data_IF_159475168373
#
_entry.id   IF_159475168373
#
_cell.length_a   1.000
_cell.length_b   1.000
_cell.length_c   1.000
_cell.angle_alpha   90.00
_cell.angle_beta   90.00
_cell.angle_gamma   90.00
#
_symmetry.space_group_name_H-M   'P 1'
#
loop_
_entity.id
_entity.type
_entity.pdbx_description
1 polymer ?
#
# COMPACT_ATOMS: atom_id res chain seq x y z
N UNK A 1 -21.03 6.97 31.95
CA UNK A 1 -20.97 7.94 30.76
C UNK A 1 -19.34 8.23 31.09
N UNK A 2 -18.26 7.96 29.76
CA UNK A 2 -17.09 8.44 30.39
C UNK A 2 -16.64 9.10 28.53
N UNK A 3 -17.58 9.43 28.20
CA UNK A 3 -17.11 10.44 27.14
C UNK A 3 -16.34 11.58 27.17
N UNK A 4 -15.44 11.58 26.74
CA UNK A 4 -14.78 12.32 26.76
C UNK A 4 -15.06 13.94 26.79
N UNK A 5 -15.42 14.57 27.38
CA UNK A 5 -16.20 16.53 27.44
C UNK A 5 -15.83 16.68 25.83
N UNK A 6 -14.53 16.97 25.38
CA UNK A 6 -14.39 17.68 24.24
C UNK A 6 -14.37 16.96 22.57
N UNK A 7 -14.94 15.81 22.47
CA UNK A 7 -15.80 15.05 21.37
C UNK A 7 -17.58 15.47 21.47
N UNK A 8 -17.71 16.20 22.54
CA UNK A 8 -19.51 16.42 22.66
C UNK A 8 -19.99 17.37 21.79
N UNK A 9 -20.46 17.08 20.40
CA UNK A 9 -20.82 18.14 19.43
C UNK A 9 -21.72 19.39 20.37
N UNK A 10 -22.49 19.29 21.59
CA UNK A 10 -23.03 20.29 21.98
C UNK A 10 -22.39 21.45 22.82
N UNK A 11 -20.79 20.34 23.30
CA UNK A 11 -19.87 21.52 23.98
C UNK A 11 -18.59 21.99 23.47
N UNK A 12 -18.21 21.24 22.27
CA UNK A 12 -17.45 21.87 20.98
C UNK A 12 -18.00 22.10 19.80
N UNK A 13 -18.60 22.89 19.20
CA UNK A 13 -19.27 23.66 17.83
C UNK A 13 -18.23 23.19 16.88
N UNK A 14 -16.98 22.63 17.05
CA UNK A 14 -15.57 22.36 16.04
C UNK A 14 -16.08 20.91 15.47
N UNK A 15 -16.40 19.88 16.19
CA UNK A 15 -17.57 18.51 15.83
C UNK A 15 -18.51 18.42 15.25
N UNK A 16 -18.56 17.98 14.18
CA UNK A 16 -19.71 17.87 13.51
C UNK A 16 -20.60 16.49 13.95
N UNK A 17 -19.64 15.37 14.00
CA UNK A 17 -20.14 13.84 14.20
C UNK A 17 -18.94 13.02 15.11
N UNK A 18 -19.31 12.31 16.04
CA UNK A 18 -18.49 11.48 16.17
C UNK A 18 -19.04 9.93 16.36
N UNK A 19 -17.96 8.71 16.50
CA UNK A 19 -18.59 7.38 16.64
C UNK A 19 -17.47 7.13 17.59
N UNK A 20 -17.68 6.33 18.31
CA UNK A 20 -17.20 5.61 19.40
C UNK A 20 -17.35 4.18 19.35
N UNK A 21 -16.06 3.19 18.70
CA UNK A 21 -15.89 1.90 18.47
C UNK A 21 -14.85 0.99 19.50
N UNK A 22 -15.52 -0.27 19.32
CA UNK A 22 -14.61 -1.17 20.09
C UNK A 22 -14.24 -2.59 19.12
N UNK A 23 -13.27 -2.71 19.04
CA UNK A 23 -13.03 -4.03 18.36
C UNK A 23 -12.76 -5.09 19.26
N UNK A 24 -13.32 -6.39 18.66
CA UNK A 24 -12.94 -7.53 19.36
C UNK A 24 -12.21 -8.93 18.01
N UNK A 25 -10.90 -8.85 18.15
CA UNK A 25 -10.28 -9.42 17.16
C UNK A 25 -9.92 -10.85 17.74
N UNK A 26 -10.11 -12.13 16.79
CA UNK A 26 -10.20 -13.33 17.14
C UNK A 26 -11.68 -14.05 18.11
N UNK A 27 -12.67 -13.21 17.52
CA UNK A 27 -14.00 -13.50 18.58
C UNK A 27 -14.43 -14.42 17.50
N UNK A 28 -15.94 -14.96 18.06
CA UNK A 28 -16.39 -15.82 17.34
C UNK A 28 -18.16 -15.46 17.14
N UNK A 29 -18.53 -15.99 16.50
CA UNK A 29 -20.28 -15.95 15.96
C UNK A 29 -20.31 -17.49 15.75
N UNK A 30 -21.91 -17.87 16.09
CA UNK A 30 -22.27 -18.96 15.98
C UNK A 30 -23.67 -19.16 15.40
N UNK A 31 -23.58 -19.67 13.95
CA UNK A 31 -24.45 -19.85 13.72
C UNK A 31 -25.07 -21.44 12.91
N UNK A 32 -26.03 -21.93 13.65
CA UNK A 32 -26.76 -22.96 13.07
C UNK A 32 -25.77 -24.36 13.66
N UNK A 33 -25.36 -24.42 14.64
CA UNK A 33 -24.52 -24.66 16.06
C UNK A 33 -23.20 -24.53 15.49
N UNK A 34 -22.47 -24.05 14.55
CA UNK A 34 -21.16 -24.45 13.94
C UNK A 34 -20.16 -22.65 14.26
N UNK A 35 -19.17 -22.88 14.68
CA UNK A 35 -18.57 -21.68 15.64
C UNK A 35 -18.02 -21.26 14.18
N UNK A 36 -17.84 -19.59 13.91
CA UNK A 36 -16.76 -19.19 12.47
C UNK A 36 -16.15 -17.92 13.62
N UNK A 37 -15.04 -18.18 13.20
CA UNK A 37 -14.07 -16.60 14.08
C UNK A 37 -14.67 -15.26 13.42
N UNK A 38 -14.57 -14.31 13.90
CA UNK A 38 -15.01 -12.87 13.52
C UNK A 38 -14.01 -12.08 14.20
N UNK A 39 -13.60 -10.95 13.37
CA UNK A 39 -13.34 -9.96 13.59
C UNK A 39 -14.61 -9.03 14.44
N UNK A 40 -15.14 -8.69 14.88
CA UNK A 40 -16.44 -8.09 15.65
C UNK A 40 -15.96 -6.67 15.81
N UNK A 41 -16.53 -5.87 15.15
CA UNK A 41 -16.51 -4.17 15.62
C UNK A 41 -18.01 -4.04 15.57
N UNK A 42 -17.34 -3.64 17.54
CA UNK A 42 -18.67 -3.02 18.04
C UNK A 42 -18.85 -1.37 17.81
N UNK A 43 -19.58 -0.73 17.20
CA UNK A 43 -19.85 0.94 17.38
C UNK A 43 -21.30 1.09 17.63
N UNK A 44 -21.92 2.06 17.12
CA UNK A 44 -22.86 3.27 17.34
C UNK A 44 -23.53 3.17 15.84
N UNK A 45 -24.55 3.82 15.33
CA UNK A 45 -24.90 3.83 14.35
C UNK A 45 -24.36 4.96 13.24
N UNK A 46 -23.46 5.62 13.55
CA UNK A 46 -23.07 6.74 13.10
C UNK A 46 -21.24 6.64 11.93
N UNK A 47 -20.68 5.28 12.48
CA UNK A 47 -19.63 4.55 11.91
C UNK A 47 -19.61 4.71 10.46
N UNK A 48 -20.74 3.96 10.28
CA UNK A 48 -20.59 3.70 8.62
C UNK A 48 -20.84 4.76 7.88
N UNK A 49 -21.85 6.23 8.38
CA UNK A 49 -21.86 7.28 7.99
C UNK A 49 -20.73 7.92 7.60
N UNK A 50 -19.43 8.02 9.03
CA UNK A 50 -18.63 8.23 9.10
C UNK A 50 -17.45 8.12 7.78
N UNK A 51 -17.93 6.40 7.70
CA UNK A 51 -16.59 5.78 6.97
C UNK A 51 -16.94 6.32 5.50
N UNK A 52 -18.00 5.73 4.91
CA UNK A 52 -18.76 6.37 3.49
C UNK A 52 -18.39 4.32 2.82
N UNK A 53 -18.68 3.41 3.87
CA UNK A 53 -18.29 2.42 3.44
C UNK A 53 -19.94 2.00 2.28
N UNK A 54 -19.45 0.93 1.38
CA UNK A 54 -20.41 0.93 0.52
C UNK A 54 -21.63 -0.04 0.65
N UNK A 55 -22.51 -0.11 0.77
CA UNK A 55 -24.05 -0.85 0.97
C UNK A 55 -24.16 -1.51 -0.15
N UNK A 56 -23.89 -2.94 0.27
CA UNK A 56 -24.09 -3.84 -1.34
C UNK A 56 -26.21 -4.46 -0.92
N UNK A 57 -26.51 -4.37 0.03
CA UNK A 57 -27.91 -4.68 0.22
C UNK A 57 -28.19 -4.50 1.97
N UNK A 58 -29.46 -4.32 1.80
CA UNK A 58 -30.25 -3.74 3.58
C UNK A 58 -30.00 -2.89 3.65
N UNK A 59 -29.69 -2.64 5.10
CA UNK A 59 -29.71 -0.92 6.03
C UNK A 59 -28.15 -1.08 6.20
N UNK A 60 -27.94 0.43 6.03
CA UNK A 60 -26.80 1.06 6.55
C UNK A 60 -26.30 1.63 7.81
N UNK A 61 -27.59 1.64 8.30
CA UNK A 61 -27.49 1.84 10.04
C UNK A 61 -28.14 1.02 10.79
N UNK A 62 -27.51 0.63 11.95
CA UNK A 62 -27.75 0.21 13.09
C UNK A 62 -29.24 0.77 13.89
N UNK A 63 -30.30 0.21 13.84
CA UNK A 63 -31.30 0.79 14.10
C UNK A 63 -32.23 0.38 15.63
N UNK A 64 -31.76 -1.39 15.33
CA UNK A 64 -32.29 -2.09 16.84
C UNK A 64 -30.98 -2.76 17.44
N UNK A 65 -30.76 -2.87 18.59
CA UNK A 65 -29.78 -3.61 19.60
C UNK A 65 -29.60 -4.46 18.78
N UNK A 66 -30.34 -5.63 18.27
CA UNK A 66 -29.97 -6.43 17.70
C UNK A 66 -29.53 -6.46 16.44
N UNK A 67 -29.70 -5.86 15.55
CA UNK A 67 -29.43 -5.46 14.44
C UNK A 67 -27.95 -5.68 13.91
N UNK A 68 -27.71 -6.44 13.33
CA UNK A 68 -26.06 -6.82 12.97
C UNK A 68 -25.53 -6.57 11.14
N UNK A 69 -24.56 -6.21 11.03
CA UNK A 69 -23.91 -5.59 9.55
C UNK A 69 -22.94 -6.74 8.97
N UNK A 70 -22.93 -7.43 8.42
CA UNK A 70 -21.68 -8.11 8.19
C UNK A 70 -21.24 -7.70 6.46
N UNK A 71 -20.23 -8.10 6.34
CA UNK A 71 -19.13 -7.72 4.89
C UNK A 71 -19.62 -9.35 4.04
N UNK A 72 -19.99 -8.46 2.88
CA UNK A 72 -19.92 -9.32 1.93
C UNK A 72 -19.20 -11.18 1.49
N UNK A 73 -17.52 -10.88 2.17
CA UNK A 73 -16.76 -11.87 2.39
C UNK A 73 -17.39 -12.78 3.27
N UNK A 74 -17.42 -12.63 4.32
CA UNK A 74 -17.54 -12.93 5.30
C UNK A 74 -19.00 -13.73 5.73
N UNK A 75 -20.17 -12.86 4.76
CA UNK A 75 -21.29 -13.74 4.62
C UNK A 75 -21.15 -14.99 3.27
N UNK A 76 -20.58 -14.78 2.56
CA UNK A 76 -20.45 -15.82 1.28
C UNK A 76 -19.52 -16.85 2.43
N UNK A 77 -18.63 -16.76 3.24
CA UNK A 77 -18.06 -17.73 4.36
C UNK A 77 -18.71 -18.45 5.09
N UNK A 78 -20.27 -18.09 5.24
CA UNK A 78 -20.83 -18.75 5.88
C UNK A 78 -21.82 -19.17 5.46
N UNK A 79 -22.60 -18.49 4.93
CA UNK A 79 -23.66 -18.51 3.92
C UNK A 79 -23.71 -19.07 2.79
N UNK A 80 -22.30 -19.13 1.93
CA UNK A 80 -22.35 -18.92 0.57
C UNK A 80 -23.13 -18.39 -0.19
N UNK A 81 -24.06 -19.24 -1.33
CA UNK A 81 -25.29 -18.64 -1.74
C UNK A 81 -26.28 -17.50 -1.34
N UNK A 82 -26.63 -18.13 -0.10
CA UNK A 82 -27.67 -18.02 0.32
C UNK A 82 -28.06 -16.27 0.59
N UNK A 83 -29.15 -15.87 0.48
CA UNK A 83 -29.18 -14.45 1.40
C UNK A 83 -29.21 -14.28 2.83
N UNK A 84 -28.69 -13.38 3.29
CA UNK A 84 -28.13 -13.98 4.58
C UNK A 84 -28.85 -12.44 5.43
N UNK A 85 -29.56 -11.75 4.74
CA UNK A 85 -30.80 -10.69 5.24
C UNK A 85 -31.66 -11.48 5.86
N UNK A 86 -31.73 -10.92 7.04
CA UNK A 86 -32.59 -11.67 8.21
C UNK A 86 -32.49 -12.69 8.97
N UNK A 87 -31.43 -13.52 8.92
CA UNK A 87 -30.90 -14.29 9.37
C UNK A 87 -30.01 -14.60 10.52
N UNK A 88 -30.40 -15.28 11.64
CA UNK A 88 -30.09 -14.73 13.01
C UNK A 88 -28.34 -15.47 13.25
N UNK A 89 -27.52 -14.96 13.89
CA UNK A 89 -26.58 -15.65 14.54
C UNK A 89 -26.23 -15.25 16.13
N UNK A 90 -25.38 -16.35 16.80
CA UNK A 90 -25.15 -15.34 18.35
C UNK A 90 -24.30 -14.90 18.15
N UNK A 91 -23.53 -14.30 19.20
CA UNK A 91 -22.44 -13.94 19.39
C UNK A 91 -22.00 -14.22 20.69
N UNK A 92 -20.61 -14.27 20.78
CA UNK A 92 -19.49 -14.99 21.76
C UNK A 92 -19.94 -14.79 22.74
N UNK A 93 -20.93 -13.64 23.46
CA UNK A 93 -21.39 -13.16 24.55
C UNK A 93 -23.05 -14.12 24.70
N UNK A 94 -23.29 -14.92 23.79
CA UNK A 94 -24.63 -15.25 23.94
C UNK A 94 -25.35 -14.91 23.31
N UNK A 95 -25.59 -13.35 23.23
CA UNK A 95 -26.44 -12.13 22.07
C UNK A 95 -26.94 -12.95 20.91
N UNK A 96 -27.83 -12.59 20.80
CA UNK A 96 -29.00 -13.01 19.15
C UNK A 96 -28.96 -11.65 18.70
N UNK A 97 -27.99 -11.85 17.54
CA UNK A 97 -27.91 -10.66 16.17
C UNK A 97 -28.95 -11.28 15.02
N UNK A 98 -29.42 -10.00 14.31
CA UNK A 98 -30.05 -10.68 12.99
C UNK A 98 -29.40 -9.78 12.16
N UNK A 99 -29.32 -10.19 11.05
CA UNK A 99 -28.14 -9.45 9.57
C UNK A 99 -29.55 -8.47 8.84
N UNK A 100 -28.89 -7.42 9.14
CA UNK A 100 -29.83 -6.75 8.42
C UNK A 100 -29.30 -5.67 7.49
N UNK A 101 -27.76 -5.48 7.01
CA UNK A 101 -27.04 -5.11 5.83
C UNK A 101 -25.77 -5.49 6.15
N UNK A 102 -25.48 -5.81 4.10
CA UNK A 102 -24.33 -6.24 4.03
C UNK A 102 -23.69 -5.33 3.51
N UNK A 103 -21.87 -4.95 3.57
CA UNK A 103 -21.35 -3.97 3.02
C UNK A 103 -20.29 -4.76 2.65
N UNK A 104 -19.72 -3.74 1.30
CA UNK A 104 -18.09 -4.24 0.98
C UNK A 104 -17.09 -4.79 1.75
N UNK A 105 -16.40 -5.37 1.50
CA UNK A 105 -15.19 -5.34 2.24
C UNK A 105 -14.42 -4.21 2.36
N UNK A 106 -13.97 -3.72 3.68
CA UNK A 106 -12.67 -2.65 3.77
C UNK A 106 -11.84 -2.79 2.64
N UNK A 107 -10.97 -1.54 1.93
CA UNK A 107 -10.53 -1.92 0.97
C UNK A 107 -9.44 -2.41 1.20
N UNK A 108 -8.26 -3.02 0.95
CA UNK A 108 -7.30 -3.58 1.32
C UNK A 108 -6.24 -2.39 1.83
N UNK A 109 -6.60 -0.88 1.00
CA UNK A 109 -5.63 0.07 1.10
C UNK A 109 -6.47 0.85 2.36
N UNK A 110 -7.50 0.21 3.41
CA UNK A 110 -8.61 0.58 4.80
C UNK A 110 -7.38 0.25 6.20
N UNK A 111 -7.04 0.94 6.66
CA UNK A 111 -6.27 0.61 7.93
C UNK A 111 -7.83 -0.16 9.06
N UNK A 112 -8.63 0.29 8.81
CA UNK A 112 -9.82 -0.69 9.78
C UNK A 112 -10.05 -2.04 8.80
N UNK A 113 -10.10 -3.32 9.48
CA UNK A 113 -10.77 -4.18 9.29
C UNK A 113 -11.58 -5.06 10.06
N UNK A 114 -12.44 -5.47 9.46
CA UNK A 114 -14.02 -6.00 10.07
C UNK A 114 -14.36 -7.05 9.22
N UNK A 115 -14.99 -8.16 10.54
CA UNK A 115 -15.97 -8.88 9.59
C UNK A 115 -17.73 -8.63 9.47
N UNK A 116 -17.85 -8.12 11.41
CA UNK A 116 -19.34 -8.26 11.43
C UNK A 116 -19.08 -6.82 12.37
N UNK A 117 -20.30 -5.86 12.40
CA UNK A 117 -20.49 -4.85 13.10
C UNK A 117 -21.72 -5.23 13.54
N UNK A 118 -21.44 -4.87 14.94
CA UNK A 118 -22.66 -4.86 16.11
C UNK A 118 -22.86 -3.68 17.06
N UNK A 119 -24.08 -3.79 17.60
CA UNK A 119 -24.28 -2.52 18.47
C UNK A 119 -23.38 -2.82 19.93
N UNK A 120 -23.46 -1.59 19.92
CA UNK A 120 -22.61 -0.71 21.59
C UNK A 120 -23.45 -1.62 22.73
N UNK A 121 -24.94 -2.04 22.41
CA UNK A 121 -25.41 -2.32 23.82
C UNK A 121 -25.57 -3.47 24.43
N UNK A 122 -24.66 -5.07 23.09
CA UNK A 122 -24.76 -6.42 23.94
C UNK A 122 -23.61 -6.66 24.75
N UNK A 123 -24.77 -7.59 25.55
CA UNK A 123 -24.04 -8.00 26.42
C UNK A 123 -22.43 -8.48 26.73
N UNK A 124 -21.55 -9.22 26.55
CA UNK A 124 -19.76 -9.00 26.60
C UNK A 124 -19.49 -7.33 26.02
N UNK A 125 -20.13 -7.01 24.91
CA UNK A 125 -19.65 -6.06 24.52
C UNK A 125 -19.99 -4.56 25.12
N UNK A 126 -20.69 -4.60 26.21
CA UNK A 126 -21.09 -3.48 27.20
C UNK A 126 -19.61 -3.23 28.49
N UNK A 127 -18.42 -4.13 28.31
CA UNK A 127 -17.36 -3.93 28.72
C UNK A 127 -16.70 -3.00 28.41
N UNK A 128 -17.01 -1.70 28.95
CA UNK A 128 -16.17 0.02 28.60
C UNK A 128 -14.46 -0.31 28.71
N UNK A 129 -13.74 -1.55 29.46
CA UNK A 129 -12.58 -1.82 29.91
C UNK A 129 -11.63 -1.96 28.40
N UNK A 130 -12.06 -2.43 27.87
CA UNK A 130 -11.13 -2.76 26.58
C UNK A 130 -10.95 -0.96 26.25
N UNK A 131 -9.46 -0.98 25.34
CA UNK A 131 -9.75 0.34 24.73
C UNK A 131 -10.20 0.46 23.61
N UNK A 132 -10.76 0.97 23.59
CA UNK A 132 -11.64 1.68 22.06
C UNK A 132 -11.08 2.30 21.64
N UNK A 133 -11.11 3.55 20.10
CA UNK A 133 -11.21 4.33 19.47
C UNK A 133 -12.33 5.08 19.09
N UNK A 134 -12.45 6.81 19.00
CA UNK A 134 -12.92 7.53 18.72
C UNK A 134 -13.07 8.21 17.33
N UNK A 135 -14.05 7.80 16.55
CA UNK A 135 -13.61 8.62 14.85
C UNK A 135 -14.55 9.96 15.18
N UNK A 136 -13.67 11.13 14.98
CA UNK A 136 -14.29 12.08 14.99
C UNK A 136 -14.46 13.11 13.66
N UNK A 137 -15.35 13.93 13.11
CA UNK A 137 -15.88 14.57 12.16
C UNK A 137 -15.28 15.98 12.34
N UNK A 138 -14.68 16.61 12.26
CA UNK A 138 -14.39 18.21 12.02
C UNK A 138 -15.12 19.11 11.18
N UNK A 139 -15.85 20.18 11.54
CA UNK A 139 -16.46 21.42 11.26
C UNK A 139 -15.71 21.36 10.05
N UNK A 140 -15.43 21.50 8.68
CA UNK A 140 -14.91 22.01 7.54
C UNK A 140 -14.52 23.60 8.17
N UNK A 141 -12.93 23.33 7.89
CA UNK A 141 -12.17 24.79 8.01
C UNK A 141 -11.30 24.88 9.73
N UNK A 142 -11.56 23.34 10.18
CA UNK A 142 -11.18 23.51 11.46
C UNK A 142 -9.86 23.63 11.87
N UNK A 143 -8.82 23.84 12.26
CA UNK A 143 -7.31 23.93 12.27
C UNK A 143 -7.28 22.79 13.51
N UNK A 144 -6.86 21.07 13.19
CA UNK A 144 -6.69 20.46 13.76
C UNK A 144 -5.49 20.50 14.58
N UNK A 145 -4.24 21.45 14.74
CA UNK A 145 -3.27 21.65 15.61
C UNK A 145 -3.77 22.24 16.85
N UNK A 146 -4.31 23.67 16.56
CA UNK A 146 -5.08 24.07 17.72
C UNK A 146 -6.10 23.44 18.21
N UNK A 147 -6.87 22.74 17.80
CA UNK A 147 -7.65 22.04 18.58
C UNK A 147 -7.28 20.86 19.12
N UNK A 148 -6.33 20.44 18.46
CA UNK A 148 -5.22 19.52 19.53
C UNK A 148 -4.95 19.92 21.09
N UNK A 149 -4.32 21.46 21.11
CA UNK A 149 -3.53 22.06 21.85
C UNK A 149 -4.55 22.60 22.39
N UNK A 150 -5.98 22.28 22.56
CA UNK A 150 -7.24 23.29 23.26
C UNK A 150 -7.34 20.99 24.05
N UNK A 151 -7.44 20.03 23.35
CA UNK A 151 -7.87 19.04 23.74
C UNK A 151 -6.61 18.25 24.92
N UNK A 152 -5.48 18.78 24.49
CA UNK A 152 -4.24 17.97 25.26
C UNK A 152 -4.02 18.01 26.59
N UNK A 153 -4.76 19.59 27.27
CA UNK A 153 -4.29 19.62 28.41
C UNK A 153 -5.18 18.85 29.48
N UNK A 154 -4.04 18.17 30.48
CA UNK A 154 -4.14 17.33 31.02
C UNK A 154 -5.40 17.05 31.71
N UNK A 155 -6.69 16.30 31.24
CA UNK A 155 -7.77 16.47 32.46
C UNK A 155 -7.46 15.15 33.58
N UNK A 156 -7.66 15.42 34.47
CA UNK A 156 -7.59 14.64 35.67
C UNK A 156 -9.04 14.11 35.81
N UNK A 157 -8.90 12.66 35.09
CA UNK A 157 -9.56 11.59 35.13
C UNK A 157 -9.11 10.55 35.57
N UNK A 158 -9.50 10.22 36.86
CA UNK A 158 -9.10 9.14 38.35
C UNK A 158 -9.15 8.11 36.78
N UNK A 159 -8.79 7.23 36.49
CA UNK A 159 -7.89 6.50 35.60
C UNK A 159 -7.05 5.72 37.08
N UNK A 160 -7.10 4.36 37.03
CA UNK A 160 -6.11 3.87 37.57
C UNK A 160 -4.91 3.69 37.52
N UNK A 161 -4.39 4.77 36.58
CA UNK A 161 -2.89 5.29 36.27
C UNK A 161 -2.89 6.53 37.00
N UNK A 162 -1.96 6.59 37.73
CA UNK A 162 -1.30 7.67 38.07
C UNK A 162 -1.07 9.27 37.20
N UNK A 163 -0.84 8.32 35.55
CA UNK A 163 -0.35 9.64 34.74
C UNK A 163 -1.83 10.00 34.36
N UNK A 164 -1.58 11.02 33.96
CA UNK A 164 -2.10 12.37 33.05
C UNK A 164 -2.91 11.97 31.55
N UNK A 165 -3.43 11.50 31.49
CA UNK A 165 -3.86 11.20 29.74
C UNK A 165 -4.44 12.57 29.23
N UNK A 166 -3.23 12.24 28.19
CA UNK A 166 -3.34 13.38 27.11
C UNK A 166 -4.10 13.05 26.03
N UNK A 167 -5.07 13.87 25.31
CA UNK A 167 -6.03 13.28 24.38
C UNK A 167 -5.48 14.31 23.02
N UNK A 168 -5.60 13.50 22.09
CA UNK A 168 -5.10 13.92 20.61
C UNK A 168 -5.81 13.53 19.49
N UNK A 169 -6.24 14.12 18.03
CA UNK A 169 -6.69 13.56 17.44
C UNK A 169 -5.93 13.80 16.21
N UNK A 170 -6.02 12.56 15.45
CA UNK A 170 -4.53 12.01 14.20
C UNK A 170 -5.44 11.74 13.32
N UNK A 171 -4.99 12.59 12.03
CA UNK A 171 -5.82 12.68 10.80
C UNK A 171 -5.60 11.06 10.18
N UNK A 172 -7.05 10.95 9.64
CA UNK A 172 -7.20 9.69 9.13
C UNK A 172 -6.34 8.86 7.86
N UNK A 173 -6.05 9.80 7.52
CA UNK A 173 -4.72 10.09 6.14
C UNK A 173 -3.56 10.25 6.67
N UNK A 174 -2.98 8.90 6.38
CA UNK A 174 -1.49 8.90 7.38
C UNK A 174 -1.39 7.94 8.27
N UNK A 175 -2.75 7.52 8.77
CA UNK A 175 -2.97 6.70 9.89
C UNK A 175 -2.21 5.18 9.99
N UNK A 176 -2.00 4.77 9.26
CA UNK A 176 -1.39 3.42 8.45
C UNK A 176 0.07 3.45 8.77
N UNK A 177 0.68 4.26 8.42
CA UNK A 177 1.97 4.45 8.72
C UNK A 177 2.40 5.39 10.31
N UNK A 178 1.58 5.68 11.11
CA UNK A 178 1.92 6.70 12.05
C UNK A 178 2.41 5.80 13.07
N UNK A 179 3.09 5.85 14.27
CA UNK A 179 4.03 5.51 14.83
C UNK A 179 3.34 5.91 16.32
N UNK A 180 2.52 7.04 16.51
CA UNK A 180 2.16 7.73 18.10
C UNK A 180 1.09 7.27 18.49
N UNK A 181 0.12 6.40 17.64
CA UNK A 181 -0.92 5.84 17.79
C UNK A 181 -0.71 4.30 18.59
N UNK A 182 -1.18 3.84 19.74
CA UNK A 182 -0.57 2.71 20.18
C UNK A 182 -1.45 1.46 19.20
N UNK A 183 -0.91 0.34 19.16
CA UNK A 183 -1.72 -0.67 18.75
C UNK A 183 -2.59 -1.14 19.56
N UNK A 184 -2.46 -0.89 21.24
CA UNK A 184 -3.85 -1.06 21.53
C UNK A 184 -4.98 -1.37 21.09
N UNK A 185 -5.25 0.06 20.33
CA UNK A 185 -6.41 -0.09 19.60
C UNK A 185 -7.16 -1.02 18.36
N UNK A 186 -7.34 -2.20 18.94
CA UNK A 186 -7.78 -3.41 17.70
C UNK A 186 -7.52 -2.79 16.29
N UNK A 187 -7.51 -3.39 15.74
CA UNK A 187 -8.49 -3.78 13.92
C UNK A 187 -7.75 -2.66 13.18
N UNK A 188 -6.73 -1.90 13.64
CA UNK A 188 -6.18 -0.86 12.58
C UNK A 188 -5.31 -1.84 11.91
N UNK A 189 -5.10 -1.85 10.88
CA UNK A 189 -3.95 -2.50 10.09
C UNK A 189 -2.98 -1.52 10.08
N UNK A 190 -1.56 -1.72 10.63
CA UNK A 190 -0.74 -0.61 10.37
C UNK A 190 0.71 -1.31 9.43
N UNK A 191 1.18 -0.38 8.70
CA UNK A 191 2.48 -0.90 7.84
C UNK A 191 3.28 0.07 8.43
N UNK A 192 4.47 -0.36 8.90
CA UNK A 192 5.89 -0.28 9.01
C UNK A 192 6.54 0.59 7.97
N UNK A 193 6.53 1.88 7.90
CA UNK A 193 7.04 2.78 7.26
C UNK A 193 8.92 2.65 6.72
N UNK A 194 9.67 2.14 7.97
CA UNK A 194 11.14 1.46 8.12
C UNK A 194 11.02 -0.18 7.14
N UNK A 195 10.11 -0.98 7.20
CA UNK A 195 10.23 -2.19 6.25
C UNK A 195 10.09 -1.59 4.62
N UNK A 196 8.73 -0.43 4.47
CA UNK A 196 8.76 0.08 2.66
C UNK A 196 9.75 0.41 2.49
N UNK A 197 10.76 1.35 3.54
CA UNK A 197 11.75 2.23 2.96
C UNK A 197 12.80 1.53 2.77
N UNK A 198 13.22 0.41 3.42
CA UNK A 198 14.49 -0.62 3.70
C UNK A 198 14.15 -1.37 2.19
N UNK A 199 12.76 -2.03 1.91
CA UNK A 199 12.63 -2.89 0.69
C UNK A 199 12.34 -1.62 -0.67
N UNK A 200 12.33 -0.49 -0.65
CA UNK A 200 12.10 0.28 -1.79
C UNK A 200 14.13 0.23 -2.14
N UNK A 201 14.77 0.76 -1.09
CA UNK A 201 16.02 1.26 -1.13
C UNK A 201 16.46 -0.68 -1.42
N UNK A 202 16.75 -1.55 -1.38
CA UNK A 202 17.33 -2.37 -1.90
C UNK A 202 16.69 -2.68 -3.20
N UNK A 203 15.10 -2.51 -3.75
CA UNK A 203 14.77 -2.67 -4.75
C UNK A 203 15.56 -1.71 -5.79
N UNK A 204 15.57 -0.28 -5.74
CA UNK A 204 16.29 0.50 -6.26
C UNK A 204 17.98 0.26 -6.33
N UNK A 205 18.54 -0.72 -5.43
CA UNK A 205 19.83 -1.18 -5.39
C UNK A 205 20.32 -2.27 -6.40
N UNK A 206 19.05 -3.22 -6.67
CA UNK A 206 19.20 -4.75 -7.53
C UNK A 206 18.40 -3.68 -8.76
N UNK A 207 17.82 -2.87 -9.00
CA UNK A 207 17.64 -2.17 -9.94
C UNK A 207 18.87 -1.52 -10.81
N UNK A 208 19.64 -0.46 -10.31
CA UNK A 208 21.31 -0.15 -10.10
C UNK A 208 21.81 -1.19 -10.42
N UNK A 209 22.40 -2.18 -9.90
CA UNK A 209 22.93 -3.68 -10.55
C UNK A 209 22.69 -3.93 -11.51
N UNK A 210 21.42 -4.56 -11.90
CA UNK A 210 20.86 -4.15 -13.18
C UNK A 210 21.32 -3.81 -14.31
N UNK A 211 21.27 -2.14 -14.42
CA UNK A 211 21.37 -0.98 -15.15
C UNK A 211 22.71 -1.03 -15.38
N UNK A 212 23.60 -1.26 -14.19
CA UNK A 212 25.20 -1.28 -14.49
C UNK A 212 25.62 -2.85 -15.60
N UNK A 213 25.17 -3.50 -15.29
CA UNK A 213 25.50 -5.27 -15.60
C UNK A 213 24.52 -4.84 -17.22
N UNK A 214 23.78 -4.33 -17.28
CA UNK A 214 23.31 -3.88 -19.16
C UNK A 214 24.36 -2.94 -19.75
N UNK A 215 24.77 -2.61 -19.29
CA UNK A 215 25.60 -0.92 -19.62
C UNK A 215 26.70 -1.44 -19.92
N UNK A 216 27.67 -2.43 -19.16
CA UNK A 216 28.80 -3.03 -19.28
C UNK A 216 28.83 -4.14 -20.22
N UNK A 217 27.67 -5.00 -20.48
CA UNK A 217 27.64 -6.05 -21.69
C UNK A 217 27.21 -4.74 -23.40
N UNK A 218 26.30 -4.20 -23.17
CA UNK A 218 25.83 -3.06 -24.49
C UNK A 218 26.93 -2.26 -24.81
N UNK A 219 27.88 -2.00 -23.61
CA UNK A 219 29.20 -0.99 -24.07
C UNK A 219 29.99 -2.50 -24.93
N UNK A 220 30.09 -3.22 -24.44
CA UNK A 220 31.11 -4.32 -25.36
C UNK A 220 30.33 -4.41 -27.01
N UNK A 221 29.00 -4.89 -27.16
CA UNK A 221 28.30 -4.93 -28.12
C UNK A 221 28.37 -3.70 -29.28
N UNK A 222 28.29 -2.25 -28.69
CA UNK A 222 28.53 -1.51 -29.71
C UNK A 222 29.88 -1.17 -29.35
N UNK A 223 30.97 -1.46 -29.03
CA UNK A 223 32.39 -1.14 -29.94
C UNK A 223 32.82 -2.26 -30.73
N UNK A 224 32.30 -3.60 -30.12
CA UNK A 224 32.34 -4.72 -31.79
C UNK A 224 31.67 -4.06 -32.93
N UNK A 225 30.62 -3.10 -32.77
CA UNK A 225 29.89 -2.59 -33.92
C UNK A 225 30.64 -1.58 -34.49
N UNK A 226 31.52 -1.04 -33.83
CA UNK A 226 32.24 -0.05 -34.66
C UNK A 226 32.73 0.48 -35.87
N UNK A 227 32.86 -0.45 -36.47
CA UNK A 227 33.17 -0.66 -37.74
C UNK A 227 31.78 -0.15 -38.32
N UNK A 228 30.92 -1.17 -38.42
CA UNK A 228 29.89 -0.45 -38.74
C UNK A 228 29.32 1.09 -38.87
N UNK A 229 29.80 1.53 -37.51
CA UNK A 229 29.01 2.84 -37.59
C UNK A 229 30.24 3.97 -37.51
N UNK A 230 31.58 3.54 -38.21
CA UNK A 230 32.41 4.27 -39.04
C UNK A 230 32.42 4.01 -40.13
N UNK A 231 31.73 3.46 -40.88
CA UNK A 231 31.25 3.06 -42.27
C UNK A 231 30.07 4.07 -42.76
N UNK A 232 28.62 3.88 -41.55
CA UNK A 232 27.89 4.82 -41.25
C UNK A 232 28.08 6.04 -41.86
N UNK A 233 29.26 7.11 -40.89
CA UNK A 233 29.67 8.16 -40.48
C UNK A 233 30.46 8.36 -41.92
N UNK A 234 30.91 7.90 -42.75
CA UNK A 234 31.95 7.59 -44.20
C UNK A 234 30.47 8.23 -45.39
N UNK A 235 29.44 7.78 -45.08
CA UNK A 235 28.50 7.84 -45.47
C UNK A 235 27.94 9.17 -45.42
N UNK A 236 28.11 9.73 -44.74
CA UNK A 236 27.44 11.23 -43.99
C UNK A 236 26.40 11.18 -42.80
N UNK A 237 26.32 9.94 -42.42
CA UNK A 237 25.62 9.98 -41.07
C UNK A 237 25.98 10.45 -39.91
N UNK A 238 25.15 11.37 -39.27
CA UNK A 238 25.51 12.28 -38.06
C UNK A 238 25.57 11.40 -36.82
N UNK A 239 26.63 11.79 -35.57
CA UNK A 239 26.28 11.32 -34.67
C UNK A 239 25.13 11.09 -33.93
N UNK A 240 24.05 11.78 -34.01
CA UNK A 240 23.01 11.87 -33.43
C UNK A 240 21.90 11.01 -34.21
N UNK A 241 21.89 9.77 -35.58
CA UNK A 241 21.45 8.91 -36.30
C UNK A 241 21.84 8.15 -35.54
N UNK A 242 22.64 7.74 -35.24
CA UNK A 242 23.72 6.77 -34.56
C UNK A 242 22.86 6.63 -33.31
N UNK A 243 22.89 7.58 -32.23
CA UNK A 243 22.67 7.67 -31.14
C UNK A 243 21.02 7.10 -31.24
N UNK A 244 20.78 7.70 -31.93
CA UNK A 244 18.94 7.10 -31.74
C UNK A 244 18.45 6.21 -32.32
N UNK A 245 19.62 5.42 -33.34
CA UNK A 245 19.86 3.88 -33.73
C UNK A 245 19.66 3.45 -32.22
N UNK A 246 20.62 3.44 -31.45
CA UNK A 246 21.32 2.79 -30.33
C UNK A 246 20.68 2.95 -29.68
N UNK A 247 19.61 3.90 -29.30
CA UNK A 247 18.46 4.24 -28.53
C UNK A 247 17.10 3.38 -28.59
N UNK A 248 16.83 3.59 -30.28
CA UNK A 248 15.95 2.63 -30.54
C UNK A 248 16.01 1.34 -30.22
N UNK A 249 17.54 0.10 -30.62
CA UNK A 249 17.46 -0.74 -30.20
C UNK A 249 17.53 -1.41 -28.92
N UNK A 250 18.14 -0.15 -27.91
CA UNK A 250 17.71 -0.73 -26.14
C UNK A 250 16.04 -0.59 -26.10
N UNK A 251 15.16 0.17 -26.44
CA UNK A 251 13.96 0.38 -26.99
C UNK A 251 13.44 -1.24 -26.84
N UNK A 252 13.57 -1.93 -27.95
CA UNK A 252 13.05 -3.23 -28.02
C UNK A 252 13.55 -4.14 -27.49
N UNK A 253 14.64 -3.82 -26.66
CA UNK A 253 15.27 -5.00 -25.93
C UNK A 253 14.50 -4.86 -24.31
N UNK A 254 14.37 -3.52 -23.78
CA UNK A 254 13.82 -2.82 -23.06
C UNK A 254 12.07 -3.71 -22.67
N UNK A 255 11.30 -3.55 -24.08
CA UNK A 255 10.15 -3.54 -24.40
C UNK A 255 9.94 -5.14 -23.98
N UNK A 256 10.92 -5.77 -24.57
CA UNK A 256 10.83 -7.50 -24.30
C UNK A 256 11.21 -7.76 -22.99
N UNK A 257 11.98 -7.47 -22.14
CA UNK A 257 12.18 -7.38 -20.68
C UNK A 257 10.68 -7.13 -20.15
N UNK A 258 9.94 -5.53 -20.51
CA UNK A 258 9.19 -5.50 -19.46
C UNK A 258 7.55 -6.79 -19.79
N UNK A 259 7.70 -6.99 -21.17
CA UNK A 259 6.82 -8.27 -21.62
C UNK A 259 6.98 -9.76 -20.69
N UNK A 260 8.41 -9.47 -20.42
CA UNK A 260 9.00 -10.88 -19.66
C UNK A 260 8.56 -10.64 -17.87
N UNK A 261 8.38 -9.58 -17.40
CA UNK A 261 8.28 -9.13 -16.54
C UNK A 261 6.80 -8.80 -16.41
N UNK A 262 5.80 -8.88 -16.62
CA UNK A 262 4.51 -8.76 -16.80
C UNK A 262 3.97 -10.23 -17.03
N UNK A 263 4.44 -11.27 -17.53
CA UNK A 263 3.99 -12.51 -17.83
C UNK A 263 4.55 -12.93 -16.06
N UNK A 264 5.57 -12.88 -15.62
CA UNK A 264 6.08 -12.81 -14.31
C UNK A 264 5.69 -12.78 -12.85
N UNK A 265 4.84 -10.84 -13.25
CA UNK A 265 4.01 -11.12 -12.00
C UNK A 265 3.07 -11.61 -12.38
N UNK A 266 1.99 -11.78 -13.48
CA UNK A 266 0.72 -12.31 -13.49
C UNK A 266 0.78 -13.86 -13.05
N UNK A 267 2.06 -14.73 -13.03
CA UNK A 267 2.16 -15.74 -12.66
C UNK A 267 2.94 -16.15 -11.29
N UNK A 268 2.89 -15.23 -10.88
CA UNK A 268 3.19 -15.36 -9.56
C UNK A 268 2.43 -14.39 -8.81
N UNK A 269 1.29 -14.05 -9.21
CA UNK A 269 0.45 -13.16 -8.32
C UNK A 269 -0.48 -14.58 -7.32
N UNK A 270 -0.92 -15.32 -7.98
CA UNK A 270 -1.82 -16.40 -7.24
C UNK A 270 -0.86 -17.02 -6.16
N UNK A 271 0.19 -17.09 -6.88
CA UNK A 271 0.92 -17.94 -5.73
C UNK A 271 1.33 -17.04 -4.21
N UNK A 272 1.65 -15.52 -4.50
CA UNK A 272 1.62 -14.70 -3.70
C UNK A 272 0.52 -14.51 -2.26
N UNK A 273 -0.77 -14.63 -3.16
CA UNK A 273 -2.06 -14.21 -2.66
C UNK A 273 -2.30 -16.28 -1.95
N UNK A 274 -1.66 -17.25 -2.09
CA UNK A 274 -2.26 -18.17 -1.33
C UNK A 274 -1.27 -18.74 -0.37
N UNK A 275 0.16 -18.49 -0.59
CA UNK A 275 1.09 -18.47 0.16
C UNK A 275 1.31 -16.94 1.12
N UNK A 276 0.98 -16.01 1.29
CA UNK A 276 1.27 -15.24 2.20
C UNK A 276 -0.11 -14.20 2.83
N UNK A 277 -1.84 -15.11 2.25
CA UNK A 277 -2.51 -14.14 2.31
C UNK A 277 -2.87 -12.82 2.03
N UNK A 278 -1.60 -12.26 0.66
CA UNK A 278 -2.00 -10.55 0.59
C UNK A 278 -2.50 -10.83 -0.85
N UNK A 279 -4.08 -10.36 -0.76
CA UNK A 279 -4.51 -10.20 -2.46
C UNK A 279 -3.82 -8.88 -3.11
N UNK A 280 -3.01 -9.34 -3.67
CA UNK A 280 -1.84 -8.24 -4.90
C UNK A 280 -3.38 -7.89 -5.97
N UNK A 281 -3.79 -7.28 -5.47
CA UNK A 281 -4.64 -6.51 -6.71
C UNK A 281 -3.60 -5.37 -7.64
N UNK A 282 -3.67 -5.59 -8.73
CA UNK A 282 -2.62 -5.01 -9.66
C UNK A 282 -3.19 -3.27 -9.59
N UNK A 283 -3.10 -2.33 -9.50
CA UNK A 283 -3.10 -0.74 -9.87
C UNK A 283 -2.46 -0.30 -11.34
N UNK A 284 -3.76 -1.05 -12.32
CA UNK A 284 -3.12 -0.89 -13.69
C UNK A 284 -2.41 0.52 -14.32
N UNK A 285 -3.19 1.77 -13.78
CA UNK A 285 -2.76 2.77 -14.25
C UNK A 285 -1.41 3.22 -13.76
N UNK A 286 -0.94 2.50 -12.11
CA UNK A 286 0.07 2.79 -11.43
C UNK A 286 1.62 1.90 -12.53
N UNK A 287 0.90 0.87 -12.48
CA UNK A 287 1.82 0.00 -13.14
C UNK A 287 2.12 -0.23 -14.51
N UNK A 288 1.11 0.37 -15.64
CA UNK A 288 1.45 1.12 -16.85
C UNK A 288 2.05 2.34 -16.81
N UNK A 289 1.91 3.26 -15.77
CA UNK A 289 3.03 4.32 -16.41
C UNK A 289 4.30 4.43 -15.70
N UNK A 290 4.33 3.57 -14.91
CA UNK A 290 6.10 2.78 -14.42
C UNK A 290 6.57 2.03 -15.79
N UNK A 291 5.80 1.26 -16.02
CA UNK A 291 6.14 0.52 -17.65
C UNK A 291 6.57 1.37 -18.42
N UNK A 292 5.63 2.39 -18.53
CA UNK A 292 6.30 3.41 -19.70
C UNK A 292 7.14 4.36 -19.65
N UNK A 293 7.56 4.81 -17.84
CA UNK A 293 8.51 5.45 -17.71
C UNK A 293 9.98 4.89 -17.34
N UNK A 294 10.23 3.78 -17.62
CA UNK A 294 11.20 2.90 -18.04
C UNK A 294 11.40 2.27 -19.16
N UNK A 295 10.18 2.30 -19.94
CA UNK A 295 10.64 2.24 -21.61
C UNK A 295 11.22 2.94 -22.24
N UNK A 296 11.02 4.24 -21.46
CA UNK A 296 11.85 5.46 -22.47
C UNK A 296 12.91 6.02 -21.15
N UNK A 297 12.83 5.99 -20.21
CA UNK A 297 14.22 6.50 -19.13
C UNK A 297 14.79 5.25 -19.39
N UNK A 298 14.91 4.48 -19.30
CA UNK A 298 15.82 3.23 -19.58
C UNK A 298 16.89 2.87 -20.68
N UNK A 299 16.02 2.95 -21.71
CA UNK A 299 16.95 3.16 -22.96
C UNK A 299 17.81 4.07 -22.87
N UNK A 300 17.12 5.21 -22.63
CA UNK A 300 18.20 6.27 -22.93
C UNK A 300 19.35 6.59 -21.63
N UNK A 301 19.32 6.15 -20.60
CA UNK A 301 20.15 5.99 -19.85
C UNK A 301 21.55 4.82 -20.27
N UNK A 302 20.93 3.97 -20.58
CA UNK A 302 21.91 3.19 -20.91
C UNK A 302 22.45 2.48 -22.07
N UNK A 303 22.04 4.06 -23.37
CA UNK A 303 22.26 4.57 -24.49
C UNK A 303 23.36 5.50 -24.49
N UNK A 304 23.28 6.29 -23.69
CA UNK A 304 24.28 7.91 -23.46
C UNK A 304 26.02 6.99 -23.32
N UNK A 305 25.71 6.41 -22.10
CA UNK A 305 27.37 5.66 -21.97
C UNK A 305 27.73 5.08 -23.41
N UNK A 306 27.53 4.15 -23.75
CA UNK A 306 27.92 3.60 -24.87
C UNK A 306 28.22 4.16 -26.21
N UNK A 307 27.34 5.08 -26.05
CA UNK A 307 27.57 6.74 -27.53
C UNK A 307 28.34 7.59 -26.98
N UNK A 308 28.73 7.83 -26.05
CA UNK A 308 29.65 9.03 -26.01
C UNK A 308 30.57 8.08 -25.54
N UNK A 309 31.36 6.67 -25.06
CA UNK A 309 32.45 6.44 -25.41
C UNK A 309 32.79 6.00 -26.96
N UNK A 310 31.84 5.84 -27.79
CA UNK A 310 31.67 5.35 -29.37
C UNK A 310 32.19 6.93 -29.74
N UNK A 311 31.52 7.86 -29.22
CA UNK A 311 31.43 8.99 -30.23
C UNK A 311 33.02 9.60 -29.60
N UNK A 312 33.83 9.60 -28.71
CA UNK A 312 35.25 10.51 -28.22
C UNK A 312 36.31 9.19 -28.87
N UNK A 313 35.72 8.21 -29.47
CA UNK A 313 37.16 7.52 -30.45
C UNK A 313 36.93 8.20 -31.94
N UNK A 314 38.14 8.22 -32.14
CA UNK A 314 38.71 9.18 -33.61
C UNK A 314 38.15 7.96 -34.70
N UNK A 315 37.75 8.58 -35.99
CA UNK A 315 37.37 7.57 -36.80
C UNK A 315 38.14 6.09 -37.43
N UNK A 316 39.50 6.84 -37.59
CA UNK A 316 40.46 6.19 -37.99
C UNK A 316 40.91 5.23 -36.77
N UNK A 317 40.95 5.48 -35.30
CA UNK A 317 40.93 4.64 -34.79
C UNK A 317 39.95 3.14 -34.58
N UNK A 318 38.87 4.03 -34.84
CA UNK A 318 38.15 2.44 -34.81
C UNK A 318 37.93 1.52 -36.09
N UNK A 319 38.58 2.16 -37.13
CA UNK A 319 38.77 1.48 -38.24
C UNK A 319 40.21 0.42 -37.70
N UNK A 320 41.11 1.15 -37.33
CA UNK A 320 42.61 0.00 -37.35
C UNK A 320 42.67 -0.45 -35.47
N UNK A 321 41.80 -0.54 -34.62
CA UNK A 321 41.81 -1.06 -33.43
C UNK A 321 40.85 -2.29 -33.14
N UNK A 322 41.17 -3.55 -33.25
CA UNK A 322 40.96 -4.47 -32.72
C UNK A 322 41.73 -5.07 -31.39
N UNK A 323 42.14 -4.03 -31.03
CA UNK A 323 43.60 -4.15 -29.92
C UNK A 323 43.96 -3.03 -28.87
N UNK A 324 42.69 -1.74 -29.10
CA UNK A 324 42.75 -0.60 -28.16
C UNK A 324 42.00 -0.76 -26.64
N UNK A 325 42.90 -1.97 -26.24
CA UNK A 325 42.09 -2.61 -24.91
C UNK A 325 42.29 -1.99 -23.53
N UNK A 326 43.29 -1.12 -23.22
CA UNK A 326 43.66 -0.79 -21.91
C UNK A 326 42.81 0.22 -21.09
N UNK A 327 42.20 0.90 -21.76
CA UNK A 327 41.15 2.44 -20.94
C UNK A 327 39.37 1.25 -20.88
N UNK A 328 39.59 0.46 -21.62
CA UNK A 328 38.22 -0.62 -21.63
C UNK A 328 38.15 -1.11 -20.21
N UNK A 329 39.12 -1.89 -20.09
CA UNK A 329 39.50 -2.43 -18.62
C UNK A 329 39.43 -1.78 -17.40
N UNK A 330 40.02 -0.92 -17.48
CA UNK A 330 39.45 0.14 -16.34
C UNK A 330 38.07 0.39 -15.69
N UNK A 331 37.44 1.20 -16.77
CA UNK A 331 36.15 1.10 -16.80
C UNK A 331 35.25 -0.11 -16.51
N UNK A 332 35.68 -1.20 -16.86
CA UNK A 332 34.72 -2.66 -16.86
C UNK A 332 35.53 -2.80 -15.03
N UNK A 333 36.30 -2.52 -14.54
CA UNK A 333 36.72 -2.76 -13.78
C UNK A 333 36.11 -2.03 -12.39
N UNK A 334 36.34 -0.85 -12.79
CA UNK A 334 34.98 0.46 -11.70
C UNK A 334 33.23 0.02 -11.47
N UNK A 335 33.10 -0.40 -12.82
CA UNK A 335 31.37 -0.90 -12.94
C UNK A 335 31.74 -2.67 -12.34
N UNK A 336 32.61 -3.22 -12.16
CA UNK A 336 32.32 -4.58 -11.50
C UNK A 336 32.64 -4.00 -10.04
N UNK A 337 33.18 -3.16 -9.70
CA UNK A 337 33.50 -3.46 -7.91
C UNK A 337 32.52 -2.36 -7.46
N UNK A 338 31.77 -1.53 -8.16
CA UNK A 338 30.76 -0.88 -7.86
C UNK A 338 29.30 -1.66 -7.69
N UNK A 339 29.42 -2.85 -8.49
CA UNK A 339 28.32 -3.75 -8.78
C UNK A 339 28.66 -4.71 -7.31
N UNK A 340 30.21 -5.40 -7.28
CA UNK A 340 30.48 -6.38 -6.35
C UNK A 340 30.58 -5.35 -4.61
N UNK A 341 30.57 -4.33 -4.82
CA UNK A 341 29.90 -3.75 -3.16
C UNK A 341 28.50 -3.11 -3.18
N UNK A 342 27.47 -3.42 -4.18
CA UNK A 342 26.51 -3.41 -3.74
C UNK A 342 25.74 -4.69 -3.56
N UNK A 343 26.25 -5.50 -4.06
CA UNK A 343 25.26 -6.85 -3.76
C UNK A 343 26.48 -7.50 -2.61
#
# INVERSE_FOLDING_TARGET
NNDPNFIDPLKNPEVEAYSYSVSFDDDYIVVDNHRYQANVLVTDSLLLQLMDYPIVSGIKTIQKPDDAIITRKYAWHIFGDEDPIGKQLTSSSGSVLTIRGIVDEPSTKASLQFDLIAPVNQGKYTDWSRMGFCMVRLTNGTDLKKYNEKISKPQSLICYSHSPIQYGLTPLKGLYFNKIVEPSAASFLRGNINHVTILTVVACMLLLVGVFNFINIYTVIVLKRAREFGVKKVYGASGFQIFIQIYVENIYMVAAALLIIWMLIETSAGIFASVYAIPVKPDIVFDLSLSLILLFVLPLVTSVFPFLRYNYSSPITSLRSVNAGGNSIVSRAVFLFIQYVIT
#
